data_IF_684497783766
#
_entry.id   IF_684497783766
#
_cell.length_a   1.000
_cell.length_b   1.000
_cell.length_c   1.000
_cell.angle_alpha   90.00
_cell.angle_beta   90.00
_cell.angle_gamma   90.00
#
_symmetry.space_group_name_H-M   'P 1'
#
loop_
_entity.id
_entity.type
_entity.pdbx_description
1 polymer ?
#
# COMPACT_ATOMS: atom_id res chain seq x y z
N UNK A 1 1.89 -23.84 -29.33
CA UNK A 1 2.43 -22.69 -29.17
C UNK A 1 2.13 -21.93 -27.61
N UNK A 2 3.05 -22.06 -26.71
CA UNK A 2 2.75 -21.68 -25.61
C UNK A 2 2.62 -20.12 -25.63
N UNK A 3 1.20 -19.08 -25.13
CA UNK A 3 0.81 -18.18 -25.22
C UNK A 3 1.82 -17.63 -24.35
N UNK A 4 2.75 -16.40 -24.84
CA UNK A 4 3.58 -15.44 -23.39
C UNK A 4 2.54 -14.69 -23.18
N UNK A 5 2.41 -15.16 -21.83
CA UNK A 5 1.66 -14.25 -20.55
C UNK A 5 2.29 -13.14 -20.68
N UNK A 6 1.41 -12.16 -20.90
CA UNK A 6 1.70 -10.56 -20.63
C UNK A 6 2.36 -10.34 -19.21
N UNK A 7 4.01 -9.97 -18.44
CA UNK A 7 3.72 -9.38 -17.87
C UNK A 7 3.04 -8.75 -17.30
N UNK A 8 2.64 -8.66 -16.06
CA UNK A 8 1.54 -7.52 -15.19
C UNK A 8 2.32 -6.90 -14.90
N UNK A 9 2.44 -5.34 -15.20
CA UNK A 9 3.25 -4.40 -14.84
C UNK A 9 3.41 -4.02 -13.72
N UNK A 10 4.30 -4.95 -12.89
CA UNK A 10 4.96 -4.60 -11.63
C UNK A 10 5.41 -2.91 -11.26
N UNK A 11 4.59 -2.78 -10.22
CA UNK A 11 4.78 -1.17 -9.99
C UNK A 11 5.70 -1.52 -8.65
N UNK A 12 6.28 -0.80 -9.01
CA UNK A 12 7.89 -0.06 -7.32
C UNK A 12 7.44 0.58 -6.72
N UNK A 13 6.84 1.07 -5.29
CA UNK A 13 7.04 1.84 -4.32
C UNK A 13 7.28 1.41 -2.90
N UNK A 14 5.88 2.27 -2.31
CA UNK A 14 5.76 2.08 -0.58
C UNK A 14 4.60 1.44 -0.56
N UNK A 15 4.34 1.15 0.88
CA UNK A 15 3.16 0.92 1.14
C UNK A 15 2.91 2.35 1.85
N UNK A 16 1.88 2.61 2.10
CA UNK A 16 0.58 4.10 2.23
C UNK A 16 -0.08 3.88 2.81
N UNK A 17 -0.14 4.55 4.08
CA UNK A 17 -1.82 4.92 5.03
C UNK A 17 -2.56 6.34 4.28
N UNK A 18 -3.19 5.89 3.17
CA UNK A 18 -3.72 7.27 2.63
C UNK A 18 -5.36 7.72 3.86
N UNK A 19 -5.17 8.09 4.85
CA UNK A 19 -6.43 8.71 5.40
C UNK A 19 -6.95 9.93 4.76
N UNK A 20 -8.33 10.02 4.69
CA UNK A 20 -8.97 10.70 4.17
C UNK A 20 -9.02 11.94 5.24
N UNK A 21 -9.45 13.06 4.30
CA UNK A 21 -9.84 14.47 4.88
C UNK A 21 -10.68 14.63 6.30
N UNK A 22 -10.65 14.15 7.37
CA UNK A 22 -11.69 14.67 8.38
C UNK A 22 -11.02 13.14 9.83
N UNK A 23 -12.11 12.58 10.04
CA UNK A 23 -12.04 11.77 10.62
C UNK A 23 -12.91 10.19 10.10
N UNK A 24 -12.94 10.15 9.06
CA UNK A 24 -13.70 9.61 8.48
C UNK A 24 -12.86 7.79 8.07
N UNK A 25 -11.52 7.96 8.22
CA UNK A 25 -10.67 6.94 8.45
C UNK A 25 -9.40 6.78 7.43
N UNK A 26 -9.06 5.43 7.26
CA UNK A 26 -7.85 5.73 5.32
C UNK A 26 -8.36 4.14 5.32
N UNK A 27 -6.95 4.35 3.93
CA UNK A 27 -7.37 2.95 3.29
C UNK A 27 -6.17 2.64 3.17
N UNK A 28 -5.38 1.14 3.24
CA UNK A 28 -4.37 0.67 2.84
C UNK A 28 -4.23 0.87 1.14
N UNK A 29 -2.67 1.85 1.21
CA UNK A 29 -2.46 1.82 -0.42
C UNK A 29 -1.23 1.84 -0.43
N UNK A 30 -0.73 2.04 -1.84
CA UNK A 30 0.33 1.97 -2.43
C UNK A 30 0.79 3.02 -3.34
N UNK A 31 1.88 3.66 -3.10
CA UNK A 31 2.72 4.66 -3.70
C UNK A 31 3.16 4.28 -4.77
N UNK A 32 3.34 4.75 -5.77
CA UNK A 32 4.15 4.04 -7.04
C UNK A 32 5.48 4.83 -7.48
N UNK A 33 6.58 4.57 -6.50
CA UNK A 33 8.01 5.67 -6.84
C UNK A 33 8.02 6.64 -7.81
N UNK A 34 7.85 6.33 -9.30
CA UNK A 34 7.37 7.07 -10.01
C UNK A 34 7.03 8.56 -10.09
N UNK A 35 5.78 8.44 -8.96
CA UNK A 35 5.05 9.83 -8.94
C UNK A 35 5.34 10.19 -7.54
N UNK A 36 6.65 9.89 -7.11
CA UNK A 36 7.50 10.58 -5.93
C UNK A 36 8.79 11.80 -6.50
N UNK A 37 8.57 12.46 -6.19
CA UNK A 37 9.59 13.67 -6.44
C UNK A 37 10.18 14.04 -5.44
N UNK A 38 11.83 14.35 -5.07
CA UNK A 38 12.58 15.03 -4.18
C UNK A 38 11.55 15.98 -3.95
N UNK A 39 11.76 16.54 -2.02
CA UNK A 39 11.69 17.42 -1.57
C UNK A 39 11.49 18.94 -2.71
N UNK A 40 10.65 19.76 -2.66
CA UNK A 40 10.65 21.30 -3.62
C UNK A 40 12.00 21.94 -2.49
N UNK A 41 12.74 22.66 -3.21
CA UNK A 41 13.67 23.71 -1.98
C UNK A 41 13.00 24.43 -1.14
N UNK A 42 13.06 24.61 0.31
CA UNK A 42 12.82 24.93 1.25
C UNK A 42 11.93 23.99 2.10
N UNK A 43 11.46 22.53 1.17
CA UNK A 43 10.51 21.74 2.05
C UNK A 43 11.61 20.38 2.28
N UNK A 44 11.17 19.71 3.16
CA UNK A 44 12.19 18.71 4.13
C UNK A 44 11.76 17.13 3.65
N UNK A 45 10.22 17.81 3.11
CA UNK A 45 9.09 16.10 2.62
C UNK A 45 8.79 16.26 1.27
N UNK A 46 9.59 14.73 0.75
CA UNK A 46 9.61 14.30 -0.79
C UNK A 46 7.99 14.90 -1.11
N UNK A 47 7.70 15.73 -2.23
CA UNK A 47 6.22 15.69 -2.72
C UNK A 47 5.77 14.41 -3.75
N UNK A 48 4.88 13.51 -3.37
CA UNK A 48 4.19 12.63 -4.23
C UNK A 48 2.75 12.98 -4.48
N UNK A 49 2.10 12.28 -5.67
CA UNK A 49 1.14 12.52 -6.54
C UNK A 49 0.08 11.73 -6.42
N UNK A 50 -1.22 12.32 -6.60
CA UNK A 50 -2.52 11.26 -6.56
C UNK A 50 -2.58 10.33 -7.41
N UNK A 51 -1.49 10.67 -8.85
CA UNK A 51 -1.43 9.92 -9.82
C UNK A 51 -0.71 8.57 -9.13
N UNK A 52 0.05 8.63 -8.54
CA UNK A 52 0.93 7.13 -7.98
C UNK A 52 -0.16 6.77 -7.08
N UNK A 53 -0.73 7.01 -6.53
CA UNK A 53 -1.94 6.41 -5.45
C UNK A 53 -2.42 5.50 -5.65
N UNK A 54 -2.42 3.74 -5.35
CA UNK A 54 -3.12 2.51 -5.32
C UNK A 54 -3.76 2.32 -4.10
N UNK A 55 -4.86 2.94 -4.06
CA UNK A 55 -5.76 2.24 -2.76
C UNK A 55 -5.87 0.92 -3.05
N UNK A 56 -5.47 0.13 -2.47
CA UNK A 56 -5.28 -1.99 -2.71
C UNK A 56 -7.00 -2.28 -2.44
N UNK A 57 -6.99 -3.42 -3.18
CA UNK A 57 -8.33 -3.76 -3.74
C UNK A 57 -8.03 -5.29 -3.60
N UNK A 58 -9.32 -6.23 -3.48
CA UNK A 58 -9.42 -7.48 -3.28
C UNK A 58 -8.62 -7.85 -5.19
N UNK A 59 -7.62 -8.65 -4.64
CA UNK A 59 -7.08 -9.62 -5.65
C UNK A 59 -5.75 -9.00 -6.25
N UNK A 60 -5.38 -7.89 -5.87
CA UNK A 60 -3.87 -7.47 -6.03
C UNK A 60 -3.40 -8.20 -5.74
N UNK A 61 -2.14 -8.69 -5.95
CA UNK A 61 -0.63 -9.10 -5.69
C UNK A 61 -0.09 -8.17 -5.12
N UNK A 62 0.44 -7.85 -4.03
CA UNK A 62 1.40 -7.14 -2.86
C UNK A 62 2.28 -7.89 -2.26
N UNK A 63 4.02 -7.39 -2.82
CA UNK A 63 5.00 -7.83 -1.75
C UNK A 63 5.90 -6.82 -1.01
N UNK A 64 5.84 -7.07 -0.17
CA UNK A 64 6.46 -6.38 0.83
C UNK A 64 8.32 -6.67 1.22
N UNK A 65 8.65 -5.47 1.39
CA UNK A 65 10.01 -5.75 1.58
C UNK A 65 10.66 -5.29 2.76
N UNK A 66 11.62 -6.00 3.43
CA UNK A 66 12.25 -5.03 4.50
C UNK A 66 12.77 -3.57 4.09
N UNK A 67 12.59 -2.73 4.98
CA UNK A 67 13.18 -1.48 5.11
C UNK A 67 14.92 -1.52 4.79
N UNK A 68 15.28 -1.98 6.10
CA UNK A 68 16.43 -2.33 6.38
C UNK A 68 17.29 -3.36 5.01
N UNK A 69 17.02 -4.45 4.26
CA UNK A 69 17.19 -4.89 3.18
C UNK A 69 16.03 -5.54 2.33
N UNK A 70 16.72 -4.33 0.99
CA UNK A 70 15.48 -4.64 0.09
C UNK A 70 15.37 -5.75 -0.74
N UNK A 71 15.79 -6.89 -0.61
CA UNK A 71 16.23 -8.17 -0.91
C UNK A 71 15.39 -9.04 -0.17
N UNK A 72 14.86 -8.78 1.14
CA UNK A 72 14.23 -9.74 1.82
C UNK A 72 12.82 -9.05 1.75
N UNK A 73 12.04 -10.08 1.57
CA UNK A 73 10.94 -10.55 1.65
C UNK A 73 9.93 -10.77 3.37
N UNK A 74 9.31 -9.55 3.35
CA UNK A 74 8.42 -9.36 5.05
C UNK A 74 6.94 -10.23 5.04
N UNK A 75 6.41 -10.07 3.74
CA UNK A 75 5.09 -10.51 3.51
C UNK A 75 4.91 -10.11 1.91
N UNK A 76 4.26 -11.15 1.18
CA UNK A 76 3.60 -11.27 -0.04
C UNK A 76 2.50 -12.07 0.09
N UNK A 77 1.09 -11.82 -1.20
CA UNK A 77 0.32 -12.36 -1.13
C UNK A 77 -0.76 -11.68 -1.87
N UNK A 78 -2.18 -12.29 -1.84
CA UNK A 78 -3.34 -11.40 -2.41
C UNK A 78 -3.74 -10.76 -1.42
N UNK A 79 -4.34 -9.79 -1.66
CA UNK A 79 -4.91 -8.80 -1.13
C UNK A 79 -6.72 -9.65 -1.17
N UNK A 80 -6.82 -9.03 0.29
CA UNK A 80 -8.25 -9.86 1.07
C UNK A 80 -8.68 -8.96 1.89
N UNK A 81 -9.88 -8.39 1.50
CA UNK A 81 -9.98 -7.09 2.58
C UNK A 81 -11.22 -7.54 3.44
N UNK A 82 -10.83 -7.54 4.67
CA UNK A 82 -12.23 -7.73 5.27
C UNK A 82 -12.67 -6.32 5.70
N UNK A 83 -14.29 -5.91 4.98
CA UNK A 83 -14.14 -4.89 5.20
C UNK A 83 -15.11 -4.64 6.80
N UNK A 84 -14.73 -3.42 7.74
CA UNK A 84 -14.71 -3.19 8.93
C UNK A 84 -16.32 -1.96 8.92
N UNK A 85 -16.88 -2.01 9.94
CA UNK A 85 -18.21 -0.72 10.14
C UNK A 85 -17.35 0.74 10.55
N UNK A 86 -17.86 1.53 10.05
CA UNK A 86 -17.58 3.25 10.25
C UNK A 86 -17.07 3.15 11.90
N UNK A 87 -16.19 3.89 12.06
CA UNK A 87 -15.67 3.93 13.72
C UNK A 87 -15.84 2.79 14.27
N UNK A 88 -15.61 1.37 13.99
CA UNK A 88 -15.51 0.27 15.15
C UNK A 88 -14.06 0.08 15.45
N UNK A 89 -12.96 0.22 14.46
CA UNK A 89 -11.72 -0.21 14.69
C UNK A 89 -11.00 0.67 14.11
N UNK A 90 -9.57 0.91 15.10
CA UNK A 90 -8.45 1.84 14.69
C UNK A 90 -7.10 0.83 14.39
N UNK A 91 -5.93 1.61 13.63
CA UNK A 91 -5.03 1.31 14.02
C UNK A 91 -4.23 2.17 14.70
N UNK A 92 -3.40 2.21 15.49
CA UNK A 92 -2.69 3.14 16.15
C UNK A 92 -3.36 4.59 16.54
N UNK A 93 -4.39 4.76 16.73
CA UNK A 93 -5.52 5.98 16.88
C UNK A 93 -6.13 6.25 15.44
N UNK A 94 -6.31 5.55 14.46
CA UNK A 94 -6.65 5.75 13.27
C UNK A 94 -7.34 5.09 13.00
N UNK A 95 -8.87 5.60 12.39
CA UNK A 95 -9.68 4.84 11.68
C UNK A 95 -9.31 3.84 10.62
N UNK A 96 -9.73 2.62 10.57
CA UNK A 96 -9.40 1.88 9.69
C UNK A 96 -10.59 1.27 8.53
N UNK A 97 -10.81 1.66 7.25
CA UNK A 97 -12.33 0.52 6.95
C UNK A 97 -11.80 -0.92 6.18
N UNK A 98 -10.47 -1.27 6.48
CA UNK A 98 -10.54 -2.89 6.51
C UNK A 98 -9.60 -3.99 7.13
N UNK A 99 -9.13 -4.92 7.25
CA UNK A 99 -8.15 -5.34 7.81
C UNK A 99 -7.77 -6.46 6.16
N UNK A 100 -6.59 -6.99 6.27
CA UNK A 100 -5.85 -7.83 5.48
C UNK A 100 -6.33 -9.35 6.32
N UNK A 101 -7.14 -10.03 5.33
CA UNK A 101 -6.97 -11.22 5.95
C UNK A 101 -5.82 -12.40 6.52
N UNK A 102 -5.87 -13.03 7.07
CA UNK A 102 -4.60 -13.94 7.50
C UNK A 102 -3.22 -13.22 8.46
N UNK A 103 -3.66 -11.88 8.38
CA UNK A 103 -2.58 -10.72 8.99
C UNK A 103 -2.95 -10.03 10.38
N UNK A 104 -1.88 -10.34 11.29
CA UNK A 104 -2.41 -9.13 12.41
C UNK A 104 -2.56 -7.94 12.06
N UNK A 105 -3.35 -6.89 12.45
CA UNK A 105 -3.99 -5.40 12.13
C UNK A 105 -2.30 -4.96 12.70
N UNK A 106 -1.74 -5.19 13.78
CA UNK A 106 -0.58 -4.09 13.92
C UNK A 106 0.28 -4.41 13.33
N UNK A 107 0.58 -5.80 13.04
CA UNK A 107 2.23 -6.04 12.13
C UNK A 107 1.56 -5.55 10.90
N UNK A 108 0.02 -5.80 10.55
CA UNK A 108 0.07 -5.08 9.05
C UNK A 108 0.22 -3.32 9.24
N UNK A 109 -0.48 -2.83 9.48
CA UNK A 109 -0.71 -0.99 9.71
C UNK A 109 0.85 -0.55 9.71
N UNK A 110 1.68 -1.12 10.43
CA UNK A 110 2.94 -1.15 10.15
C UNK A 110 3.43 -1.13 9.61
N UNK A 111 3.45 -1.47 8.62
CA UNK A 111 3.95 -1.63 7.05
C UNK A 111 3.34 -0.62 6.07
N UNK A 112 2.43 0.16 6.20
CA UNK A 112 2.10 1.22 5.51
C UNK A 112 1.75 2.91 6.11
N UNK A 113 2.24 2.49 7.79
CA UNK A 113 2.20 3.69 8.90
C UNK A 113 4.01 3.96 8.69
N UNK A 114 4.90 3.23 7.90
CA UNK A 114 6.06 3.01 7.93
C UNK A 114 6.88 3.37 6.97
N UNK A 115 5.55 3.17 5.88
CA UNK A 115 5.95 3.49 4.02
C UNK A 115 7.57 2.06 3.84
N UNK A 116 6.69 1.03 3.91
CA UNK A 116 7.68 -0.67 3.56
C UNK A 116 7.68 -0.11 2.12
N UNK A 117 9.11 -0.70 1.70
CA UNK A 117 9.17 -0.81 0.50
C UNK A 117 8.29 -2.13 -0.10
N UNK A 118 8.07 -1.67 -1.26
CA UNK A 118 6.87 -2.70 -1.89
C UNK A 118 6.87 -2.91 -3.25
N UNK A 119 6.14 -3.73 -4.09
CA UNK A 119 5.59 -4.27 -5.03
C UNK A 119 4.15 -4.56 -5.29
N UNK A 120 4.00 -3.66 -5.97
CA UNK A 120 2.14 -3.93 -6.77
C UNK A 120 2.48 -4.85 -7.86
N UNK A 121 0.94 -5.61 -7.77
CA UNK A 121 0.86 -6.51 -9.14
C UNK A 121 -0.77 -6.14 -8.93
N UNK A 122 -1.08 -5.15 -9.96
CA UNK A 122 -2.98 -4.92 -9.78
C UNK A 122 -3.75 -5.89 -10.49
N UNK A 123 -5.04 -6.01 -10.28
CA UNK A 123 -5.54 -7.27 -10.68
C UNK A 123 -6.04 -6.78 -11.58
N UNK A 124 -6.26 -5.17 -12.14
CA UNK A 124 -6.75 -4.63 -12.99
C UNK A 124 -6.12 -3.57 -13.39
N UNK A 125 -5.07 -3.55 -14.66
CA UNK A 125 -4.66 -1.95 -15.06
C UNK A 125 -5.23 -0.99 -15.02
N UNK A 126 -4.95 0.01 -14.14
CA UNK A 126 -5.75 1.78 -14.37
C UNK A 126 -4.62 2.49 -15.62
#
# INVERSE_FOLDING_TARGET
>A
MPRKKKQANELVGVCYFHSETGTEGGYWAFQDSRFISPPAPGSQHEQWSYQGLHVLEDGDRLTILSPDDRSRVVWTGVIKLRQLGLFKEDAGGLWIHADQEGVDRKIWSRYFFKEYPAKLVPLKPR
#
